data_IF_446356606411
#
_entry.id   IF_446356606411
#
_cell.length_a   1.000
_cell.length_b   1.000
_cell.length_c   1.000
_cell.angle_alpha   90.00
_cell.angle_beta   90.00
_cell.angle_gamma   90.00
#
_symmetry.space_group_name_H-M   'P 1'
#
loop_
_entity.id
_entity.type
_entity.pdbx_description
1 polymer ?
#
# COMPACT_ATOMS: atom_id res chain seq x y z
N UNK A 1 -1.93 -7.62 1.12
CA UNK A 1 -1.98 -8.39 2.24
C UNK A 1 -2.53 -8.24 3.66
N UNK A 2 -2.80 -9.80 4.38
CA UNK A 2 -4.23 -9.65 5.66
C UNK A 2 -4.17 -8.67 6.77
N UNK A 3 -2.80 -7.85 7.12
CA UNK A 3 -2.58 -7.25 8.47
C UNK A 3 -3.81 -6.05 7.42
N UNK A 4 -3.33 -5.38 6.28
CA UNK A 4 -4.16 -4.22 5.68
C UNK A 4 -5.20 -4.26 5.27
N UNK A 5 -6.10 -5.82 4.87
CA UNK A 5 -7.33 -6.22 4.63
C UNK A 5 -8.07 -6.01 6.16
N UNK A 6 -7.38 -6.29 7.05
CA UNK A 6 -7.83 -6.62 8.32
C UNK A 6 -8.47 -4.66 9.03
N UNK A 7 -7.37 -4.01 8.81
CA UNK A 7 -7.42 -2.83 9.03
C UNK A 7 -8.41 -1.56 8.47
N UNK A 8 -8.66 -2.03 7.30
CA UNK A 8 -9.20 -1.73 6.00
C UNK A 8 -10.56 -1.77 6.71
N UNK A 9 -10.90 -3.36 6.62
CA UNK A 9 -12.84 -3.69 7.41
C UNK A 9 -12.61 -3.27 8.29
N UNK A 10 -12.10 -2.53 9.68
CA UNK A 10 -11.57 -2.53 10.39
C UNK A 10 -12.44 -0.77 10.88
N UNK A 11 -12.34 -0.32 9.62
CA UNK A 11 -12.20 1.75 9.34
C UNK A 11 -13.61 1.51 8.92
N UNK A 12 -14.03 0.63 8.21
CA UNK A 12 -14.63 0.95 7.18
C UNK A 12 -14.77 2.10 6.39
N UNK A 13 -14.30 2.55 6.09
CA UNK A 13 -14.31 3.54 4.69
C UNK A 13 -14.05 4.96 5.70
N UNK A 14 -14.29 4.97 6.90
CA UNK A 14 -14.03 6.22 7.94
C UNK A 14 -12.64 6.78 8.31
N UNK A 15 -11.95 5.90 7.88
CA UNK A 15 -10.46 6.76 7.72
C UNK A 15 -9.73 5.75 6.83
N UNK A 16 -8.42 6.24 6.43
CA UNK A 16 -7.58 5.91 5.58
C UNK A 16 -6.64 5.03 6.35
N UNK A 17 -6.14 3.66 5.93
CA UNK A 17 -5.19 3.11 5.81
C UNK A 17 -3.69 3.21 5.32
N UNK A 18 -2.50 3.57 5.80
CA UNK A 18 -1.14 3.46 5.21
C UNK A 18 -0.52 2.31 5.61
N UNK A 19 -0.19 1.54 4.62
CA UNK A 19 0.66 0.41 4.58
C UNK A 19 2.09 1.05 4.51
N UNK A 20 2.92 0.54 4.96
CA UNK A 20 4.49 0.89 5.57
C UNK A 20 5.54 -0.37 5.62
N UNK A 21 6.77 0.24 5.27
CA UNK A 21 7.86 -1.19 5.83
C UNK A 21 7.87 -2.27 4.64
N UNK A 22 9.02 -2.75 3.98
CA UNK A 22 8.84 -3.89 3.18
C UNK A 22 8.55 -3.71 2.08
N UNK A 23 7.59 -2.68 1.26
CA UNK A 23 6.98 -2.20 0.01
C UNK A 23 8.32 -1.78 -0.97
N UNK A 24 9.07 -2.38 -1.65
CA UNK A 24 10.35 -2.55 -2.21
C UNK A 24 9.66 -2.50 -3.77
N UNK A 25 8.99 -2.88 -4.35
CA UNK A 25 8.21 -3.29 -5.84
C UNK A 25 7.26 -2.38 -6.14
N UNK A 26 6.67 -2.24 -7.49
CA UNK A 26 5.31 -1.65 -7.91
C UNK A 26 4.53 -2.72 -7.52
N UNK A 27 4.80 -3.86 -7.60
CA UNK A 27 4.12 -5.04 -7.38
C UNK A 27 3.67 -5.10 -6.22
N UNK A 28 4.59 -5.05 -4.81
CA UNK A 28 4.58 -4.75 -3.43
C UNK A 28 3.16 -3.67 -3.41
N UNK A 29 3.88 -2.73 -4.55
CA UNK A 29 2.58 -1.25 -3.77
C UNK A 29 1.36 -1.90 -4.35
N UNK A 30 1.04 -2.28 -5.41
CA UNK A 30 -0.52 -2.54 -6.20
C UNK A 30 -0.68 -4.00 -4.62
N UNK A 31 -0.41 -4.50 -4.42
CA UNK A 31 -1.08 -5.02 -3.43
C UNK A 31 -1.26 -4.72 -2.35
N UNK A 32 -0.35 -3.61 -1.82
CA UNK A 32 -1.24 -3.31 -0.48
C UNK A 32 -2.13 -2.30 -0.76
N UNK A 33 -2.42 -1.21 -1.84
CA UNK A 33 -4.14 -0.93 -2.48
C UNK A 33 -5.11 -1.99 -2.31
N UNK A 34 -5.00 -2.62 -3.22
CA UNK A 34 -5.64 -3.86 -3.57
C UNK A 34 -6.37 -4.35 -2.58
N UNK A 35 -5.38 -4.37 -1.26
CA UNK A 35 -5.81 -4.56 0.15
C UNK A 35 -6.55 -3.65 0.83
N UNK A 36 -6.66 -2.71 0.26
CA UNK A 36 -7.67 -1.34 1.14
C UNK A 36 -6.77 -0.51 1.75
N UNK A 37 -5.14 0.02 1.57
CA UNK A 37 -4.60 0.80 1.94
C UNK A 37 -4.85 1.96 1.39
N UNK A 38 -4.93 3.29 1.52
CA UNK A 38 -5.43 4.75 0.78
C UNK A 38 -4.06 5.38 0.59
N UNK A 39 -2.74 4.71 1.37
CA UNK A 39 -1.64 5.48 1.25
C UNK A 39 -0.22 4.59 1.23
N UNK A 40 1.05 4.93 1.04
CA UNK A 40 1.76 4.12 1.07
C UNK A 40 3.35 5.01 1.69
N UNK A 41 4.07 4.07 2.63
CA UNK A 41 5.45 4.48 3.45
C UNK A 41 6.08 4.23 2.97
N UNK A 42 7.15 4.69 1.95
CA UNK A 42 8.02 4.48 0.77
C UNK A 42 9.60 5.00 1.40
N UNK A 43 10.43 4.26 1.52
CA UNK A 43 12.06 4.55 1.62
C UNK A 43 12.36 4.82 0.20
N UNK A 44 12.19 3.67 -0.80
CA UNK A 44 12.58 3.98 -1.78
C UNK A 44 11.82 3.87 -3.13
N UNK A 45 10.85 5.32 -2.92
CA UNK A 45 9.81 5.71 -3.60
C UNK A 45 10.15 5.48 -5.28
N UNK A 46 11.22 6.27 -5.68
CA UNK A 46 11.88 6.41 -6.91
C UNK A 46 11.61 4.92 -7.72
N UNK A 47 12.32 3.91 -7.03
CA UNK A 47 12.56 2.49 -7.27
C UNK A 47 10.78 1.68 -7.59
N UNK A 48 10.06 2.17 -6.77
CA UNK A 48 8.77 1.74 -6.52
C UNK A 48 7.95 2.56 -7.75
N UNK A 49 7.95 3.95 -8.05
CA UNK A 49 7.46 4.44 -9.38
C UNK A 49 8.16 4.05 -10.48
N UNK A 50 9.02 3.85 -10.41
CA UNK A 50 9.48 3.42 -11.95
C UNK A 50 9.48 1.81 -12.72
N UNK A 51 8.46 1.32 -11.30
CA UNK A 51 8.01 -0.08 -11.71
C UNK A 51 6.72 0.66 -12.92
N UNK A 52 6.04 1.69 -12.59
CA UNK A 52 4.79 1.51 -13.09
C UNK A 52 5.56 2.21 -15.11
N UNK A 53 4.03 2.08 -15.39
CA UNK A 53 3.88 2.23 -16.96
C UNK A 53 3.78 3.92 -16.73
N UNK A 54 4.33 4.58 -17.34
CA UNK A 54 3.97 6.54 -17.60
C UNK A 54 2.73 6.42 -18.10
#
# INVERSE_FOLDING_TARGET
PRSVELMAGAVDGRLGVKASGGIRTAADAIAMLDSGATRLGLSGTRVVLDGFPD
#
